data_IF_110828163685
#
_entry.id   IF_110828163685
#
_cell.length_a   1.000
_cell.length_b   1.000
_cell.length_c   1.000
_cell.angle_alpha   90.00
_cell.angle_beta   90.00
_cell.angle_gamma   90.00
#
_symmetry.space_group_name_H-M   'P 1'
#
loop_
_entity.id
_entity.type
_entity.pdbx_description
1 polymer ?
#
# COMPACT_ATOMS: atom_id res chain seq x y z
N UNK A 1 73.94 -4.23 -34.23
CA UNK A 1 72.15 -3.77 -35.03
C UNK A 1 71.34 -4.65 -33.52
N UNK A 2 71.30 -3.18 -33.17
CA UNK A 2 70.64 -3.06 -31.61
C UNK A 2 68.97 -2.57 -31.92
N UNK A 3 68.24 -4.09 -31.61
CA UNK A 3 66.63 -3.98 -31.55
C UNK A 3 65.77 -3.27 -30.81
N UNK A 4 65.00 -2.35 -30.82
CA UNK A 4 64.51 -1.73 -30.19
C UNK A 4 63.18 -2.43 -30.01
N UNK A 5 63.03 -2.64 -28.75
CA UNK A 5 61.54 -3.37 -28.45
C UNK A 5 60.32 -1.99 -28.18
N UNK A 6 59.56 -1.82 -29.03
CA UNK A 6 58.28 -0.70 -28.25
C UNK A 6 57.15 -1.78 -27.58
N UNK A 7 56.92 -1.31 -26.33
CA UNK A 7 56.13 -2.24 -25.47
C UNK A 7 55.32 -0.97 -25.44
N UNK A 8 53.94 -1.71 -26.74
CA UNK A 8 52.87 -0.75 -26.56
C UNK A 8 51.68 -0.86 -25.10
N UNK A 9 52.06 0.29 -24.65
CA UNK A 9 51.30 -0.26 -23.21
C UNK A 9 49.41 0.17 -23.50
N UNK A 10 48.79 -0.43 -23.44
CA UNK A 10 47.37 -0.20 -23.65
C UNK A 10 46.84 0.29 -22.32
N UNK A 11 46.58 1.35 -22.16
CA UNK A 11 46.02 1.40 -21.18
C UNK A 11 44.27 1.27 -21.21
N UNK A 12 43.89 0.34 -20.72
CA UNK A 12 42.67 -0.47 -20.75
C UNK A 12 41.75 0.78 -19.85
N UNK A 13 40.68 1.83 -20.49
CA UNK A 13 40.02 2.93 -19.61
C UNK A 13 38.68 1.86 -19.55
N UNK A 14 38.28 1.57 -18.37
CA UNK A 14 37.23 0.68 -18.04
C UNK A 14 36.35 2.15 -17.59
N UNK A 15 35.52 2.68 -18.35
CA UNK A 15 34.41 3.63 -18.14
C UNK A 15 33.10 2.75 -17.31
N UNK A 16 33.18 3.08 -16.23
CA UNK A 16 32.25 2.63 -15.17
C UNK A 16 30.75 3.38 -15.21
N UNK A 17 30.01 3.20 -16.59
CA UNK A 17 28.94 3.56 -16.92
C UNK A 17 28.01 3.04 -15.67
N UNK A 18 28.01 4.01 -14.47
CA UNK A 18 27.08 4.14 -13.43
C UNK A 18 25.58 4.27 -14.03
N UNK A 19 24.89 2.99 -14.57
CA UNK A 19 23.53 3.32 -14.57
C UNK A 19 23.23 3.82 -13.38
N UNK A 20 22.61 5.08 -13.73
CA UNK A 20 21.67 5.56 -12.80
C UNK A 20 20.09 4.93 -13.07
N UNK A 21 19.51 4.10 -12.82
CA UNK A 21 18.26 3.27 -12.39
C UNK A 21 17.46 4.48 -12.21
N UNK A 22 16.81 5.16 -12.98
CA UNK A 22 15.14 6.28 -13.18
C UNK A 22 14.89 4.86 -12.81
N UNK A 23 14.22 5.21 -10.89
CA UNK A 23 13.22 4.21 -10.03
C UNK A 23 12.40 5.17 -10.77
N UNK A 24 11.24 4.39 -11.18
CA UNK A 24 10.08 5.65 -11.31
C UNK A 24 9.45 5.20 -10.25
N UNK A 25 8.96 6.62 -9.75
CA UNK A 25 8.53 7.19 -8.20
C UNK A 25 7.00 6.48 -8.37
N UNK A 26 6.16 5.66 -8.06
CA UNK A 26 4.89 4.82 -8.09
C UNK A 26 4.05 5.94 -7.77
N UNK A 27 2.70 6.36 -8.26
CA UNK A 27 1.98 7.40 -7.70
C UNK A 27 0.97 6.44 -6.79
N UNK A 28 0.51 6.38 -5.53
CA UNK A 28 -0.29 5.98 -5.23
C UNK A 28 -2.14 6.44 -4.55
N UNK A 29 -2.91 6.19 -4.92
CA UNK A 29 -4.00 6.79 -5.12
C UNK A 29 -4.69 6.45 -3.63
N UNK A 30 -4.26 7.37 -2.54
CA UNK A 30 -4.75 7.12 -1.17
C UNK A 30 -6.76 7.30 -0.92
N UNK A 31 -7.09 6.07 -0.67
CA UNK A 31 -8.57 6.11 -0.27
C UNK A 31 -9.00 6.04 -1.80
N UNK A 32 -8.48 5.66 -3.08
CA UNK A 32 -8.76 6.17 -4.43
C UNK A 32 -8.34 7.48 -4.49
N UNK A 33 -9.33 8.11 -5.13
CA UNK A 33 -8.85 9.91 -5.25
C UNK A 33 -9.23 11.02 -4.34
N UNK A 34 -9.04 10.51 -3.30
CA UNK A 34 -9.65 11.35 -1.94
C UNK A 34 -9.90 12.84 -1.73
N UNK A 35 -9.28 13.31 -2.72
CA UNK A 35 -9.02 14.74 -3.33
C UNK A 35 -9.81 15.43 -4.12
N UNK A 36 -10.86 14.43 -4.76
CA UNK A 36 -11.40 14.58 -6.16
C UNK A 36 -13.36 13.98 -5.38
N UNK A 37 -12.83 12.78 -4.79
CA UNK A 37 -14.53 11.98 -4.94
C UNK A 37 -14.44 11.87 -3.20
N UNK A 38 -15.80 11.10 -2.77
CA UNK A 38 -15.49 10.80 -1.68
C UNK A 38 -14.71 9.20 -1.13
N UNK A 39 -13.58 9.42 -0.45
CA UNK A 39 -12.86 8.74 0.00
C UNK A 39 -13.11 7.33 0.14
N UNK A 40 -12.90 5.70 0.01
CA UNK A 40 -13.35 4.25 -0.05
C UNK A 40 -14.39 4.06 -0.51
N UNK A 41 -15.00 4.94 -1.94
CA UNK A 41 -15.80 4.73 -2.88
C UNK A 41 -15.63 3.97 -4.43
N UNK A 42 -16.40 3.39 -4.95
CA UNK A 42 -16.12 3.00 -6.00
C UNK A 42 -15.83 3.71 -7.04
N UNK A 43 -16.31 5.16 -6.92
CA UNK A 43 -16.19 6.54 -7.93
C UNK A 43 -14.84 6.99 -7.40
N UNK A 44 -14.78 6.79 -6.33
CA UNK A 44 -12.77 7.00 -5.95
C UNK A 44 -11.88 6.32 -6.78
N UNK A 45 -12.35 5.06 -6.67
CA UNK A 45 -11.22 4.67 -7.10
C UNK A 45 -10.80 4.57 -8.48
N UNK A 46 -12.43 4.71 -8.98
CA UNK A 46 -12.33 4.77 -10.67
C UNK A 46 -11.91 5.72 -11.22
N UNK A 47 -11.70 7.23 -10.55
CA UNK A 47 -11.76 8.19 -10.64
C UNK A 47 -9.96 8.21 -10.56
N UNK A 48 -9.03 7.75 -9.09
CA UNK A 48 -7.96 7.44 -9.22
C UNK A 48 -6.74 6.45 -10.53
N UNK A 49 -7.88 5.68 -11.03
CA UNK A 49 -7.22 5.06 -11.94
C UNK A 49 -7.45 5.73 -13.45
N UNK A 50 -8.59 6.39 -13.82
CA UNK A 50 -8.64 7.59 -14.71
C UNK A 50 -7.54 8.21 -14.80
N UNK A 51 -6.94 8.90 -13.49
CA UNK A 51 -5.82 9.33 -13.41
C UNK A 51 -4.74 9.17 -13.94
N UNK A 52 -4.25 7.66 -14.03
CA UNK A 52 -3.26 6.69 -14.33
C UNK A 52 -2.25 6.59 -13.08
N UNK A 53 -3.12 6.39 -11.79
CA UNK A 53 -2.24 5.97 -10.69
C UNK A 53 -1.56 4.49 -10.67
N UNK A 54 -0.55 4.08 -10.79
CA UNK A 54 0.03 2.96 -10.36
C UNK A 54 -0.47 1.63 -9.32
N UNK A 55 -1.13 2.04 -8.35
CA UNK A 55 -1.72 1.77 -6.98
C UNK A 55 -2.90 2.38 -6.76
N UNK A 56 -3.84 1.51 -6.45
CA UNK A 56 -4.92 2.53 -5.52
C UNK A 56 -4.76 1.88 -4.24
N UNK A 57 -4.72 2.81 -2.94
CA UNK A 57 -5.28 1.96 -1.42
C UNK A 57 -6.11 2.36 -1.22
N UNK A 58 -6.77 1.49 0.01
CA UNK A 58 -8.40 0.90 0.67
C UNK A 58 -7.85 0.75 2.11
N UNK A 59 -9.30 1.31 2.90
CA UNK A 59 -9.00 1.10 4.47
C UNK A 59 -10.43 -0.07 4.56
N UNK A 60 -9.83 -1.03 5.34
CA UNK A 60 -11.00 -2.41 5.40
C UNK A 60 -11.33 -2.22 7.14
N UNK A 61 -12.40 -3.09 7.49
CA UNK A 61 -12.99 -3.28 8.32
C UNK A 61 -13.87 -4.71 8.27
N UNK A 62 -13.74 -5.43 9.52
CA UNK A 62 -14.73 -6.92 9.50
C UNK A 62 -16.00 -6.47 10.23
N UNK A 63 -16.90 -6.07 9.56
CA UNK A 63 -17.94 -5.86 10.07
C UNK A 63 -18.69 -7.09 10.80
N UNK A 64 -19.76 -7.07 11.86
CA UNK A 64 -20.48 -7.84 12.69
C UNK A 64 -20.96 -9.53 12.07
N UNK A 65 -21.27 -9.27 11.08
CA UNK A 65 -21.71 -10.41 10.24
C UNK A 65 -20.38 -11.23 9.59
N UNK A 66 -19.32 -10.40 9.14
CA UNK A 66 -17.73 -11.72 8.80
C UNK A 66 -17.69 -10.55 7.87
N UNK A 67 -18.13 -10.02 7.11
CA UNK A 67 -17.70 -9.51 5.78
C UNK A 67 -16.64 -8.38 5.41
N UNK A 68 -15.81 -8.22 5.04
CA UNK A 68 -15.14 -6.69 4.95
C UNK A 68 -15.49 -5.79 3.84
N UNK A 69 -15.53 -4.49 4.79
CA UNK A 69 -16.12 -3.54 4.14
C UNK A 69 -15.12 -2.37 3.86
N UNK A 70 -14.85 -1.56 3.28
CA UNK A 70 -14.42 -0.39 2.91
C UNK A 70 -14.54 0.93 3.31
N UNK A 71 -13.83 1.31 4.54
CA UNK A 71 -14.35 2.53 4.99
C UNK A 71 -13.17 2.83 6.00
N UNK A 72 -12.53 4.09 6.15
CA UNK A 72 -11.66 4.76 7.44
C UNK A 72 -11.66 4.89 8.82
N UNK A 73 -12.92 4.80 8.69
CA UNK A 73 -13.00 5.28 10.15
C UNK A 73 -13.71 4.47 11.02
N UNK A 74 -13.50 4.40 12.54
CA UNK A 74 -14.01 3.27 12.83
C UNK A 74 -16.04 4.01 13.29
N UNK A 75 -16.23 4.97 13.26
CA UNK A 75 -17.76 5.80 13.11
C UNK A 75 -17.53 6.22 11.97
N UNK A 76 -18.92 5.95 11.93
CA UNK A 76 -19.73 6.77 10.27
C UNK A 76 -19.62 7.83 10.26
N UNK A 77 -19.97 8.87 11.51
CA UNK A 77 -20.42 9.90 11.55
C UNK A 77 -19.53 11.07 10.80
N UNK A 78 -18.01 10.63 10.28
CA UNK A 78 -17.70 11.68 10.14
C UNK A 78 -18.20 12.19 8.28
N UNK A 79 -18.33 10.77 7.44
CA UNK A 79 -18.92 10.70 5.86
C UNK A 79 -20.24 10.57 5.76
N UNK A 80 -21.46 9.91 7.05
CA UNK A 80 -22.79 9.47 6.46
C UNK A 80 -23.21 9.88 8.19
N UNK A 81 -24.84 10.29 7.88
CA UNK A 81 -25.59 10.10 8.60
C UNK A 81 -25.87 9.73 9.89
N UNK A 82 -24.55 8.02 10.14
CA UNK A 82 -24.62 7.82 10.93
C UNK A 82 -23.74 7.38 12.50
N UNK A 83 -24.32 7.62 13.75
CA UNK A 83 -23.19 7.87 14.44
C UNK A 83 -22.63 6.27 14.73
N UNK A 84 -23.35 5.09 14.39
CA UNK A 84 -22.37 4.08 14.59
C UNK A 84 -21.03 3.76 14.30
N UNK A 85 -20.70 2.20 15.25
CA UNK A 85 -19.54 1.92 14.89
C UNK A 85 -19.85 1.13 13.93
N UNK A 86 -18.60 0.74 12.62
CA UNK A 86 -18.61 0.18 11.52
C UNK A 86 -19.03 -1.61 11.69
N UNK A 87 -17.98 -1.94 12.96
CA UNK A 87 -18.00 -3.33 13.30
C UNK A 87 -19.08 -3.30 13.80
N UNK A 88 -19.26 -2.69 14.51
CA UNK A 88 -21.05 -3.17 15.03
C UNK A 88 -22.20 -3.39 14.29
N UNK A 89 -22.20 -2.85 12.86
CA UNK A 89 -23.46 -3.12 12.26
C UNK A 89 -22.94 -4.69 11.27
N UNK A 90 -24.36 -5.08 10.89
CA UNK A 90 -24.30 -6.78 9.91
C UNK A 90 -24.04 -5.40 8.11
N UNK A 91 -23.61 -6.24 7.78
CA UNK A 91 -23.56 -6.03 5.75
C UNK A 91 -24.31 -5.17 5.56
N UNK A 92 -25.80 -5.95 5.99
CA UNK A 92 -27.58 -5.57 5.53
C UNK A 92 -27.49 -4.36 6.29
N UNK A 93 -27.00 -3.75 7.31
CA UNK A 93 -27.53 -2.58 7.61
C UNK A 93 -26.51 -1.66 7.13
N UNK A 94 -24.64 -1.59 6.55
CA UNK A 94 -24.41 -0.99 6.11
C UNK A 94 -24.53 -0.24 4.77
N UNK A 95 -25.18 -1.48 4.35
CA UNK A 95 -25.38 -1.02 2.56
C UNK A 95 -26.85 -0.12 2.25
N UNK A 96 -27.48 -0.23 3.60
CA UNK A 96 -28.51 0.83 3.57
C UNK A 96 -27.94 2.40 3.81
N UNK A 97 -26.68 2.61 4.64
CA UNK A 97 -26.20 3.51 5.02
C UNK A 97 -26.02 4.20 3.67
N UNK A 98 -25.64 5.83 3.68
CA UNK A 98 -25.27 6.59 2.37
C UNK A 98 -24.10 7.28 3.13
N UNK A 99 -23.11 7.81 2.19
CA UNK A 99 -21.99 8.03 1.83
C UNK A 99 -22.41 9.19 1.19
N UNK A 100 -21.73 10.62 1.92
CA UNK A 100 -22.12 11.60 1.25
C UNK A 100 -22.39 11.69 -0.52
N UNK A 101 -22.76 12.60 -0.92
CA UNK A 101 -23.29 12.30 -2.69
C UNK A 101 -23.60 11.05 -2.98
N UNK A 102 -24.80 10.43 -2.24
CA UNK A 102 -25.14 9.30 -2.80
C UNK A 102 -24.45 7.73 -2.59
N UNK A 103 -23.29 7.79 -2.49
CA UNK A 103 -22.34 7.18 -2.56
C UNK A 103 -22.67 5.62 -1.56
N UNK A 104 -22.47 4.24 -1.69
CA UNK A 104 -22.32 3.03 -0.70
C UNK A 104 -20.98 2.70 -0.17
N UNK A 105 -21.27 2.38 0.97
CA UNK A 105 -19.56 1.81 1.40
C UNK A 105 -19.60 0.07 0.62
N UNK A 106 -18.05 0.42 -0.08
CA UNK A 106 -18.75 -1.03 -0.73
C UNK A 106 -17.96 -2.59 0.18
N UNK A 107 -18.03 -3.43 -0.20
CA UNK A 107 -17.34 -4.80 0.56
C UNK A 107 -15.84 -4.48 -0.20
N UNK A 108 -14.66 -5.30 0.27
CA UNK A 108 -13.79 -5.64 -0.28
C UNK A 108 -13.87 -6.52 -1.85
N UNK A 109 -14.59 -7.20 -1.98
CA UNK A 109 -14.87 -8.07 -2.72
C UNK A 109 -15.22 -7.18 -3.86
N UNK A 110 -15.96 -6.15 -3.65
CA UNK A 110 -16.93 -5.34 -4.90
C UNK A 110 -15.58 -4.39 -5.16
N UNK A 111 -14.54 -4.05 -4.35
CA UNK A 111 -13.23 -3.13 -4.43
C UNK A 111 -12.23 -4.20 -5.79
N UNK A 112 -12.27 -5.10 -5.06
CA UNK A 112 -11.19 -6.52 -5.84
C UNK A 112 -12.08 -6.81 -7.12
N UNK A 113 -13.07 -6.55 -7.53
CA UNK A 113 -13.83 -7.23 -8.47
C UNK A 113 -13.75 -6.05 -9.91
N UNK A 114 -14.04 -4.75 -8.79
CA UNK A 114 -14.10 -3.59 -10.10
C UNK A 114 -12.47 -3.26 -10.69
N UNK A 115 -11.18 -3.04 -9.49
CA UNK A 115 -10.14 -2.76 -9.86
C UNK A 115 -9.98 -3.55 -10.66
N UNK A 116 -10.50 -4.95 -10.86
CA UNK A 116 -10.08 -6.23 -12.29
C UNK A 116 -8.38 -6.35 -12.17
N UNK A 117 -7.69 -6.25 -11.51
CA UNK A 117 -5.93 -6.19 -11.98
C UNK A 117 -5.88 -5.04 -12.66
N UNK A 118 -6.38 -3.96 -13.02
CA UNK A 118 -6.23 -2.43 -13.82
C UNK A 118 -4.47 -2.08 -13.31
N UNK A 119 -4.70 -1.85 -11.87
CA UNK A 119 -3.68 -1.24 -10.94
C UNK A 119 -3.22 -2.04 -10.10
N UNK A 120 -2.16 -1.62 -8.87
CA UNK A 120 -2.17 -2.33 -7.69
C UNK A 120 -2.85 -2.06 -6.61
N UNK A 121 -3.68 -3.19 -5.84
CA UNK A 121 -3.88 -2.80 -4.67
C UNK A 121 -2.90 -2.86 -3.73
N UNK A 122 -3.30 -2.00 -2.84
CA UNK A 122 -2.69 -1.92 -1.18
C UNK A 122 -4.31 -1.69 -0.43
N UNK A 123 -3.97 -3.24 0.73
CA UNK A 123 -5.25 -2.88 1.73
C UNK A 123 -4.71 -2.91 2.54
N UNK A 124 -5.28 -1.33 3.39
CA UNK A 124 -4.65 -1.54 5.02
C UNK A 124 -5.73 -2.39 5.60
N UNK A 125 -5.39 -2.62 6.70
CA UNK A 125 -5.81 -3.74 7.68
C UNK A 125 -6.59 -2.55 9.07
N UNK A 126 -7.26 -2.00 9.14
CA UNK A 126 -7.57 -0.74 10.31
C UNK A 126 -8.29 -1.88 10.99
N UNK A 127 -9.31 -2.48 11.13
CA UNK A 127 -9.91 -3.14 12.28
C UNK A 127 -8.86 -4.40 12.55
N UNK A 128 -9.63 -4.74 13.82
CA UNK A 128 -9.35 -5.62 14.82
C UNK A 128 -9.11 -7.28 14.00
N UNK A 129 -8.80 -8.37 13.72
CA UNK A 129 -9.10 -9.88 13.36
C UNK A 129 -9.19 -9.53 11.84
N UNK A 130 -8.70 -8.58 11.03
CA UNK A 130 -9.16 -8.50 9.36
C UNK A 130 -8.43 -9.33 8.56
N UNK A 131 -7.21 -9.51 9.10
CA UNK A 131 -6.05 -10.77 8.69
C UNK A 131 -6.46 -11.76 8.01
N UNK A 132 -7.39 -12.99 8.76
CA UNK A 132 -7.39 -13.72 8.60
C UNK A 132 -8.73 -13.79 7.75
N UNK A 133 -9.81 -13.01 7.71
CA UNK A 133 -11.16 -12.91 6.32
C UNK A 133 -9.95 -12.13 5.31
N UNK A 134 -9.35 -11.38 4.63
CA UNK A 134 -8.62 -11.11 3.90
C UNK A 134 -7.78 -12.32 3.20
N UNK A 135 -7.17 -12.74 3.72
CA UNK A 135 -6.50 -14.08 3.36
C UNK A 135 -7.30 -15.06 2.88
N UNK A 136 -8.56 -14.93 3.34
CA UNK A 136 -9.83 -16.31 2.69
C UNK A 136 -10.33 -15.68 1.70
N UNK A 137 -10.59 -14.41 1.48
CA UNK A 137 -11.38 -13.65 0.62
C UNK A 137 -10.44 -13.44 -0.67
N UNK A 138 -8.64 -13.12 -0.45
CA UNK A 138 -7.49 -13.19 -1.51
C UNK A 138 -7.49 -14.84 -1.91
N UNK A 139 -7.60 -15.74 -1.08
CA UNK A 139 -7.19 -17.20 -1.81
C UNK A 139 -8.51 -17.84 -2.63
N UNK A 140 -9.96 -17.14 -2.12
CA UNK A 140 -10.98 -17.82 -2.96
C UNK A 140 -10.75 -16.66 -4.61
N UNK A 141 -10.45 -15.51 -4.20
CA UNK A 141 -10.39 -15.11 -5.91
C UNK A 141 -9.46 -15.35 -6.97
N UNK A 142 -8.24 -15.57 -5.95
CA UNK A 142 -6.94 -15.91 -6.52
C UNK A 142 -6.20 -17.46 -6.71
N UNK A 143 -7.00 -18.37 -6.20
CA UNK A 143 -6.77 -19.94 -6.03
C UNK A 143 -6.35 -20.42 -7.16
N UNK A 144 -6.48 -20.30 -8.54
CA UNK A 144 -5.56 -20.39 -9.42
C UNK A 144 -4.84 -19.52 -10.03
N UNK A 145 -4.63 -18.28 -9.43
CA UNK A 145 -3.44 -17.50 -10.36
C UNK A 145 -2.79 -16.67 -9.73
N UNK A 146 -1.99 -17.45 -9.64
CA UNK A 146 -0.50 -16.62 -8.36
C UNK A 146 -0.35 -15.47 -8.85
N UNK A 147 -0.09 -15.13 -10.34
CA UNK A 147 0.89 -13.84 -10.72
C UNK A 147 -0.61 -12.88 -10.34
N UNK A 148 -1.90 -12.64 -9.74
CA UNK A 148 -3.05 -11.39 -9.55
C UNK A 148 -2.58 -11.03 -8.12
N UNK A 149 -2.02 -12.14 -7.56
CA UNK A 149 -1.62 -11.63 -5.64
C UNK A 149 -0.59 -10.63 -5.96
N UNK A 150 0.18 -10.99 -6.64
CA UNK A 150 1.61 -10.07 -6.76
C UNK A 150 1.20 -8.90 -7.04
N UNK A 151 0.09 -8.25 -7.55
CA UNK A 151 -0.47 -7.09 -7.43
C UNK A 151 -1.08 -6.43 -6.18
N UNK A 152 -1.40 -7.21 -5.16
CA UNK A 152 -1.89 -6.77 -3.74
C UNK A 152 -0.66 -6.76 -3.03
N UNK A 153 -0.68 -6.03 -2.12
CA UNK A 153 -0.21 -5.51 -1.08
C UNK A 153 -1.35 -5.24 0.68
N UNK A 154 -0.85 -5.50 1.52
CA UNK A 154 -1.62 -5.46 2.82
C UNK A 154 -0.56 -4.31 3.55
N UNK A 155 -1.41 -3.65 4.42
CA UNK A 155 -0.49 -2.89 5.20
C UNK A 155 -1.28 -2.45 6.11
N UNK A 156 -0.83 -2.07 7.48
CA UNK A 156 -1.30 -1.90 8.78
C UNK A 156 -0.95 -0.75 9.66
N UNK A 157 -1.43 -0.44 10.22
CA UNK A 157 -0.50 0.30 11.81
C UNK A 157 -0.37 -0.31 13.00
N UNK A 158 -1.80 -1.99 13.12
CA UNK A 158 -1.72 -2.90 13.91
C UNK A 158 -0.76 -3.69 12.99
N UNK A 159 0.49 -3.57 13.67
CA UNK A 159 1.53 -4.91 12.99
C UNK A 159 1.18 -6.53 13.30
N UNK A 160 0.46 -7.10 14.34
CA UNK A 160 -0.06 -8.49 15.08
C UNK A 160 -1.25 -8.42 13.82
N UNK A 161 -1.53 -7.88 12.89
CA UNK A 161 -2.02 -8.66 11.76
C UNK A 161 -1.62 -8.64 10.90
N UNK A 162 -0.31 -7.76 10.62
CA UNK A 162 0.64 -8.10 9.54
C UNK A 162 1.32 -9.36 9.95
N UNK A 163 1.91 -9.74 11.46
CA UNK A 163 2.18 -11.20 11.34
C UNK A 163 1.07 -12.31 11.24
N UNK A 164 -0.07 -12.10 11.79
CA UNK A 164 -1.08 -12.84 11.23
C UNK A 164 -1.14 -13.49 9.84
N UNK A 165 -0.95 -12.03 9.02
CA UNK A 165 -1.02 -12.35 7.56
C UNK A 165 -0.04 -13.34 7.06
N UNK A 166 1.75 -12.77 7.74
CA UNK A 166 2.78 -13.62 7.40
C UNK A 166 2.68 -14.51 7.54
N UNK A 167 2.32 -15.22 8.77
CA UNK A 167 2.19 -16.55 8.91
C UNK A 167 1.05 -17.20 8.65
N UNK A 168 0.14 -17.16 7.50
CA UNK A 168 -0.85 -17.64 7.06
C UNK A 168 -0.38 -17.69 5.31
N UNK A 169 0.33 -17.03 4.91
CA UNK A 169 0.80 -16.79 3.80
C UNK A 169 1.93 -15.90 3.50
N UNK A 170 3.34 -16.02 3.73
CA UNK A 170 4.89 -15.59 3.46
C UNK A 170 5.19 -15.24 1.83
N UNK A 171 4.02 -15.77 1.27
CA UNK A 171 4.46 -14.53 -0.26
C UNK A 171 3.69 -13.37 -0.27
N UNK A 172 2.67 -13.25 0.40
CA UNK A 172 1.69 -12.22 0.48
C UNK A 172 2.39 -10.87 0.47
N UNK A 173 2.91 -9.82 -0.24
CA UNK A 173 3.54 -8.88 -0.19
C UNK A 173 2.90 -7.66 1.23
N UNK A 174 3.42 -7.29 2.13
CA UNK A 174 3.17 -6.65 3.27
C UNK A 174 3.90 -5.28 3.43
N UNK A 175 3.52 -4.10 3.47
CA UNK A 175 3.79 -3.23 4.35
C UNK A 175 3.65 -2.60 5.57
N UNK A 176 4.69 -2.14 6.20
CA UNK A 176 4.69 -1.67 7.28
C UNK A 176 4.49 -0.09 8.00
N UNK A 177 3.01 0.14 8.10
CA UNK A 177 2.77 1.38 8.41
C UNK A 177 3.17 2.01 9.84
N UNK A 178 3.51 3.01 9.79
CA UNK A 178 4.61 3.82 10.91
C UNK A 178 4.10 5.63 10.74
N UNK A 179 3.62 6.02 11.67
CA UNK A 179 2.84 7.46 12.05
C UNK A 179 3.90 8.05 13.10
N UNK A 180 3.88 7.44 13.99
CA UNK A 180 4.76 8.55 15.54
C UNK A 180 6.13 7.12 16.43
N UNK A 181 6.03 6.16 15.45
CA UNK A 181 6.71 5.23 16.14
C UNK A 181 8.26 5.28 15.71
N UNK A 182 9.74 5.15 16.24
CA UNK A 182 10.66 5.30 15.73
C UNK A 182 10.47 4.62 14.86
N UNK A 183 11.43 5.33 13.45
CA UNK A 183 11.47 4.26 12.18
C UNK A 183 12.12 2.74 12.48
N UNK A 184 13.45 3.26 13.14
CA UNK A 184 13.83 1.81 13.73
C UNK A 184 12.98 0.58 14.09
N UNK A 185 11.80 0.98 14.80
CA UNK A 185 10.89 -0.57 15.41
C UNK A 185 10.45 -0.69 13.88
N UNK A 186 9.73 0.25 12.95
CA UNK A 186 9.40 -0.25 12.02
C UNK A 186 10.51 -1.39 10.61
N UNK A 187 11.88 -1.15 10.66
CA UNK A 187 12.39 -1.81 9.79
C UNK A 187 13.07 -3.35 10.61
N UNK A 188 12.58 -2.76 12.47
CA UNK A 188 12.41 -4.05 12.99
C UNK A 188 11.62 -5.27 12.52
N UNK A 189 10.23 -4.44 12.76
CA UNK A 189 8.83 -5.11 12.15
C UNK A 189 9.12 -5.93 10.88
N UNK A 190 9.38 -4.96 9.71
CA UNK A 190 9.71 -5.42 8.87
C UNK A 190 10.60 -6.48 7.99
N UNK A 191 11.33 -6.18 8.88
CA UNK A 191 12.64 -8.01 8.95
C UNK A 191 11.59 -8.91 9.20
N UNK A 192 10.85 -8.97 10.81
CA UNK A 192 10.26 -9.85 11.34
C UNK A 192 9.45 -10.55 10.52
N UNK A 193 8.98 -9.95 9.51
CA UNK A 193 7.43 -10.35 8.82
C UNK A 193 8.33 -10.90 7.18
N UNK A 194 9.54 -10.31 6.94
CA UNK A 194 9.85 -10.65 5.33
C UNK A 194 8.70 -8.97 4.90
N UNK A 195 8.98 -7.99 5.16
CA UNK A 195 7.76 -6.72 4.26
C UNK A 195 8.52 -6.64 3.61
N UNK A 196 7.96 -6.07 2.73
CA UNK A 196 8.93 -5.38 1.05
C UNK A 196 8.99 -3.95 1.55
N UNK A 197 7.47 -3.43 1.99
CA UNK A 197 7.60 -1.60 2.10
C UNK A 197 7.86 -1.39 3.57
N UNK A 198 7.85 -0.11 4.25
CA UNK A 198 7.48 0.60 5.47
C UNK A 198 6.78 1.67 4.36
N UNK A 199 5.59 1.96 4.58
CA UNK A 199 4.30 3.01 5.08
C UNK A 199 4.85 4.50 5.56
N UNK A 200 5.38 5.12 5.38
CA UNK A 200 5.67 6.32 6.17
C UNK A 200 5.63 7.45 5.98
N UNK A 201 5.03 8.67 7.32
CA UNK A 201 4.50 10.08 7.17
C UNK A 201 5.56 10.47 6.82
N UNK A 202 5.15 11.33 5.56
CA UNK A 202 6.32 11.86 5.16
C UNK A 202 7.56 13.04 5.79
N UNK A 203 6.84 13.81 6.71
CA UNK A 203 7.33 14.63 7.84
C UNK A 203 8.27 13.80 8.54
N UNK A 204 8.33 12.35 8.41
CA UNK A 204 9.71 11.89 8.97
C UNK A 204 10.49 11.58 8.73
N UNK A 205 10.39 11.85 7.18
CA UNK A 205 11.64 11.31 6.13
C UNK A 205 12.44 12.78 5.92
N UNK A 206 13.86 12.37 6.09
CA UNK A 206 15.01 12.96 5.85
C UNK A 206 15.89 11.96 5.07
N UNK A 207 17.14 12.17 4.36
CA UNK A 207 18.57 11.67 3.86
C UNK A 207 18.82 10.32 4.88
N UNK A 208 18.84 11.10 5.96
CA UNK A 208 18.77 9.85 7.24
C UNK A 208 18.21 8.61 7.33
N UNK A 209 16.99 8.82 7.78
CA UNK A 209 15.84 7.92 7.61
C UNK A 209 15.75 7.53 6.21
N UNK A 210 15.57 7.90 5.30
CA UNK A 210 15.99 7.23 3.93
C UNK A 210 16.93 6.27 3.41
N UNK A 211 17.97 6.80 4.01
CA UNK A 211 19.46 5.80 3.93
C UNK A 211 19.27 4.40 4.50
N UNK A 212 18.81 4.61 6.03
CA UNK A 212 18.74 4.00 6.86
C UNK A 212 17.27 2.92 6.49
N UNK A 213 16.54 3.34 6.00
CA UNK A 213 15.23 1.94 5.27
C UNK A 213 15.83 1.11 3.82
N UNK A 214 16.78 1.81 3.24
CA UNK A 214 17.02 1.39 1.55
C UNK A 214 17.83 0.32 2.48
N UNK A 215 19.08 0.99 3.57
CA UNK A 215 19.84 -0.22 3.31
C UNK A 215 19.33 -1.45 3.99
N UNK A 216 18.17 -1.90 4.35
CA UNK A 216 17.48 -2.87 4.48
C UNK A 216 16.59 -3.50 3.36
N UNK A 217 17.02 -3.30 2.16
CA UNK A 217 16.41 -2.95 0.63
C UNK A 217 14.97 -2.98 0.94
N UNK A 218 14.26 -2.12 1.35
CA UNK A 218 13.21 -1.89 2.10
C UNK A 218 12.52 -0.49 0.74
N UNK A 219 11.18 -0.69 0.00
CA UNK A 219 10.57 -0.07 -0.31
C UNK A 219 10.34 1.39 0.51
N UNK A 220 9.96 2.66 0.14
CA UNK A 220 9.59 3.50 0.81
C UNK A 220 8.42 4.23 0.28
N UNK A 221 7.09 3.85 1.35
CA UNK A 221 5.84 4.67 0.33
C UNK A 221 5.44 6.05 1.52
N UNK A 222 5.64 7.15 0.83
CA UNK A 222 5.33 8.12 1.53
C UNK A 222 3.53 8.86 1.88
N UNK A 223 3.76 8.70 2.74
CA UNK A 223 2.00 9.06 3.07
C UNK A 223 1.95 10.40 3.61
N UNK A 224 1.01 11.15 3.72
CA UNK A 224 -0.02 11.45 2.05
C UNK A 224 0.72 12.70 1.88
N UNK A 225 1.27 12.79 0.84
CA UNK A 225 2.12 14.15 -0.18
C UNK A 225 1.03 14.26 -0.86
N UNK A 226 0.30 15.67 -1.31
CA UNK A 226 -0.34 16.19 -1.38
C UNK A 226 -0.32 17.28 -2.10
N UNK A 227 0.61 18.25 -1.59
CA UNK A 227 1.22 19.72 -1.85
C UNK A 227 2.20 19.73 -3.22
N UNK A 228 2.54 20.08 -4.00
CA UNK A 228 3.51 19.95 -5.21
C UNK A 228 4.57 20.18 -5.01
N UNK A 229 5.02 21.09 -3.74
CA UNK A 229 6.24 21.15 -3.53
C UNK A 229 7.21 20.20 -2.55
N UNK A 230 5.86 19.57 -1.63
CA UNK A 230 5.93 18.41 -0.80
C UNK A 230 6.39 17.12 -1.63
N UNK A 231 5.41 16.86 -2.85
CA UNK A 231 6.17 15.74 -4.07
C UNK A 231 7.30 15.96 -4.88
N UNK A 232 7.87 17.19 -4.77
CA UNK A 232 9.08 17.52 -5.84
C UNK A 232 10.29 17.16 -4.24
N UNK A 233 9.81 17.42 -3.38
CA UNK A 233 10.88 16.90 -2.40
C UNK A 233 11.13 15.74 -2.10
N UNK A 234 10.20 14.71 -2.50
CA UNK A 234 10.28 13.01 -2.29
C UNK A 234 10.89 12.71 -3.45
#
# INVERSE_FOLDING_TARGET
MKKIFFVCRWCLFFIFFSCISNQKVMVIGHRGAAGHEVENTIPSIDKAISFGVDAVEVDVFLCKSGELVVFHDENLSRLTNSNAFIESLTLDSIKKIEVFNNHKIPTLNEVIKFINNRVHLNIELKGINTAKPTYKLLKSIFSNKKQLIEKISISSFNWNELEIMYDLDKDIQTAVLVEKRPVEMAINQAKKINAKAINIDFKQLNKKVVKKIKSENLIINAWTVNEINQIERM
#
